data_IF_100203897525
#
_entry.id   IF_100203897525
#
_cell.length_a   1.000
_cell.length_b   1.000
_cell.length_c   1.000
_cell.angle_alpha   90.00
_cell.angle_beta   90.00
_cell.angle_gamma   90.00
#
_symmetry.space_group_name_H-M   'P 1'
#
loop_
_entity.id
_entity.type
_entity.pdbx_description
1 polymer ?
#
# COMPACT_ATOMS: atom_id res chain seq x y z
N UNK A 1 8.83 -3.65 -0.37
CA UNK A 1 9.02 -2.44 -0.41
C UNK A 1 9.65 -2.32 -2.13
N UNK A 2 8.82 -2.08 -3.08
CA UNK A 2 9.16 -1.62 -4.27
C UNK A 2 10.08 -1.40 -4.91
N UNK A 3 10.34 -1.13 -6.11
CA UNK A 3 11.34 -0.57 -6.97
C UNK A 3 12.13 1.22 -6.26
N UNK A 4 13.11 1.00 -6.13
CA UNK A 4 13.55 2.62 -5.34
C UNK A 4 13.88 3.65 -6.29
N UNK A 5 12.60 4.16 -7.04
CA UNK A 5 12.87 4.80 -7.75
C UNK A 5 12.67 6.45 -7.44
N UNK A 6 12.61 6.77 -5.79
CA UNK A 6 12.26 7.90 -5.45
C UNK A 6 12.72 8.87 -6.34
N UNK A 7 14.53 8.68 -6.03
CA UNK A 7 15.66 9.88 -6.63
C UNK A 7 15.53 10.30 -8.02
N UNK A 8 14.18 9.71 -8.81
CA UNK A 8 14.04 10.03 -10.35
C UNK A 8 12.75 10.65 -10.08
N UNK A 9 11.84 10.38 -9.59
CA UNK A 9 10.58 10.86 -9.17
C UNK A 9 10.06 12.24 -8.38
N UNK A 10 11.53 12.49 -7.81
CA UNK A 10 10.99 13.63 -6.52
C UNK A 10 10.57 14.68 -7.65
N UNK A 11 10.78 15.10 -8.70
CA UNK A 11 10.09 16.14 -9.05
C UNK A 11 8.44 15.91 -9.46
N UNK A 12 8.08 14.98 -9.63
CA UNK A 12 6.80 14.18 -10.35
C UNK A 12 5.86 14.28 -9.30
N UNK A 13 6.50 13.94 -7.88
CA UNK A 13 5.76 14.03 -6.73
C UNK A 13 4.69 15.61 -6.09
N UNK A 14 3.31 15.36 -6.53
CA UNK A 14 2.55 16.59 -6.25
C UNK A 14 2.13 16.43 -4.94
N UNK A 15 2.28 16.95 -3.45
CA UNK A 15 1.55 16.70 -2.64
C UNK A 15 0.24 17.14 -2.99
N UNK A 16 -1.04 16.71 -2.34
CA UNK A 16 -2.61 16.77 -2.54
C UNK A 16 -3.03 17.00 -1.43
N UNK A 17 -4.40 17.50 -1.14
CA UNK A 17 -5.31 17.32 -0.19
C UNK A 17 -6.57 16.00 -0.24
N UNK A 18 -6.76 15.27 0.80
CA UNK A 18 -7.42 14.34 0.52
C UNK A 18 -8.98 14.69 -0.37
N UNK A 19 -9.36 15.86 0.06
CA UNK A 19 -10.56 16.43 -0.71
C UNK A 19 -10.47 16.35 -2.30
N UNK A 20 -9.38 16.32 -2.81
CA UNK A 20 -8.35 16.39 -4.20
C UNK A 20 -8.47 14.94 -4.45
N UNK A 21 -8.89 14.28 -3.90
CA UNK A 21 -8.55 12.36 -4.25
C UNK A 21 -10.40 11.61 -4.02
N UNK A 22 -11.09 12.68 -4.66
CA UNK A 22 -12.43 12.16 -4.37
C UNK A 22 -12.64 11.23 -5.80
N UNK A 23 -13.51 10.33 -5.79
CA UNK A 23 -13.87 9.21 -6.75
C UNK A 23 -13.33 7.87 -6.06
N UNK A 24 -13.06 7.05 -6.78
CA UNK A 24 -13.20 5.80 -6.55
C UNK A 24 -11.13 5.47 -6.56
N UNK A 25 -10.86 4.53 -5.56
CA UNK A 25 -9.07 4.52 -5.59
C UNK A 25 -8.99 3.03 -5.20
N UNK A 26 -8.50 2.16 -5.82
CA UNK A 26 -7.55 0.63 -5.41
C UNK A 26 -6.70 1.09 -4.67
N UNK A 27 -6.72 0.26 -3.46
CA UNK A 27 -5.90 0.31 -2.36
C UNK A 27 -5.39 -0.92 -1.98
N UNK A 28 -4.57 -0.84 -2.63
CA UNK A 28 -2.98 -2.47 -2.09
C UNK A 28 -3.54 -2.49 -0.36
N UNK A 29 -3.95 -3.73 -0.43
CA UNK A 29 -4.96 -4.48 1.01
C UNK A 29 -3.60 -4.21 1.92
N UNK A 30 -2.49 -5.19 1.37
CA UNK A 30 -1.11 -5.58 2.46
C UNK A 30 -0.71 -4.45 2.99
N UNK A 31 -0.38 -3.60 1.98
CA UNK A 31 0.39 -2.29 1.96
C UNK A 31 -0.64 -1.49 2.48
N UNK A 32 -1.37 -1.61 2.66
CA UNK A 32 -2.74 -0.56 4.01
C UNK A 32 -2.25 -1.14 5.03
N UNK A 33 -2.42 -2.62 5.44
CA UNK A 33 -2.56 -3.33 6.29
C UNK A 33 -0.90 -3.54 7.16
N UNK A 34 0.13 -3.34 6.49
CA UNK A 34 1.49 -2.93 6.68
C UNK A 34 1.48 -2.05 7.57
N UNK A 35 1.06 -0.81 7.24
CA UNK A 35 1.31 0.13 7.49
C UNK A 35 0.51 0.79 9.05
N UNK A 36 -0.60 0.01 8.84
CA UNK A 36 -1.83 0.17 10.13
C UNK A 36 -0.83 -0.65 11.04
N UNK A 37 -0.59 -1.89 10.74
CA UNK A 37 0.27 -2.47 11.95
C UNK A 37 1.77 -1.92 12.58
N UNK A 38 2.51 -1.21 11.59
CA UNK A 38 3.61 -0.69 11.75
C UNK A 38 3.43 1.02 12.34
N UNK A 39 2.33 1.79 12.05
CA UNK A 39 2.37 2.85 12.43
C UNK A 39 1.24 2.98 13.64
N UNK A 40 0.50 2.34 13.76
CA UNK A 40 -1.07 1.95 14.88
C UNK A 40 -0.65 1.46 16.24
N UNK A 41 0.29 2.24 16.95
CA UNK A 41 0.88 1.37 17.98
C UNK A 41 0.97 2.14 19.51
N UNK A 42 0.85 1.49 20.27
CA UNK A 42 1.43 2.15 21.79
C UNK A 42 2.44 2.67 21.82
N UNK A 43 2.30 3.29 23.24
CA UNK A 43 3.70 4.69 22.96
C UNK A 43 5.43 3.49 23.22
N UNK A 44 5.01 2.27 24.30
CA UNK A 44 6.29 1.99 24.13
C UNK A 44 6.77 0.93 22.91
N UNK A 45 5.86 1.20 21.59
CA UNK A 45 5.80 0.64 20.85
C UNK A 45 5.23 -1.03 20.33
N UNK A 46 4.67 -1.41 21.16
CA UNK A 46 3.78 -2.63 21.12
C UNK A 46 2.33 -2.33 20.14
N UNK A 47 2.17 -3.23 19.42
CA UNK A 47 0.50 -2.94 18.31
C UNK A 47 -0.58 -3.02 19.69
N UNK A 48 -1.34 -2.35 19.07
CA UNK A 48 -2.84 -2.55 20.00
C UNK A 48 -3.65 -3.80 19.72
N UNK A 49 -3.60 -4.08 21.21
CA UNK A 49 -4.49 -5.43 21.47
C UNK A 49 -5.45 -5.61 21.94
N UNK A 50 -6.29 -6.11 21.73
CA UNK A 50 -7.56 -6.71 22.51
C UNK A 50 -7.40 -7.90 24.05
N UNK A 51 -8.19 -7.85 24.76
CA UNK A 51 -8.24 -8.45 26.33
C UNK A 51 -7.50 -9.60 26.25
N UNK A 52 -7.48 -10.62 25.00
CA UNK A 52 -7.15 -11.95 24.52
C UNK A 52 -5.42 -11.73 24.06
N UNK A 53 -4.74 -10.40 24.20
CA UNK A 53 -3.59 -10.36 23.24
C UNK A 53 -3.59 -10.52 21.58
N UNK A 54 -5.00 -10.58 20.70
CA UNK A 54 -4.72 -10.51 19.47
C UNK A 54 -4.91 -9.08 18.87
N UNK A 55 -3.48 -8.99 18.12
CA UNK A 55 -3.34 -8.00 17.28
C UNK A 55 -4.50 -6.98 16.71
N UNK A 56 -5.31 -5.54 16.89
CA UNK A 56 -5.88 -4.96 16.64
C UNK A 56 -5.96 -3.53 15.89
N UNK A 57 -4.62 -3.15 15.75
CA UNK A 57 -3.88 -2.09 15.22
C UNK A 57 -4.71 -2.17 13.68
N UNK A 58 -4.40 -2.96 12.99
CA UNK A 58 -5.23 -3.39 11.39
C UNK A 58 -7.03 -2.80 11.31
N UNK A 59 -7.01 -3.63 12.38
CA UNK A 59 -8.79 -3.58 12.13
C UNK A 59 -9.19 -1.59 12.66
N UNK A 60 -7.99 -0.89 13.96
CA UNK A 60 -8.43 0.29 14.20
C UNK A 60 -8.14 1.28 12.92
N UNK A 61 -7.03 0.78 11.98
CA UNK A 61 -6.72 1.39 10.62
C UNK A 61 -7.71 1.57 9.81
N UNK A 62 -7.95 -0.14 9.18
CA UNK A 62 -9.52 0.06 8.30
C UNK A 62 -10.43 0.59 8.84
N UNK A 63 -10.99 0.79 10.14
CA UNK A 63 -11.99 1.40 10.41
C UNK A 63 -11.92 2.92 10.62
N UNK A 64 -11.42 3.56 10.92
CA UNK A 64 -10.73 4.81 11.46
C UNK A 64 -10.27 5.58 10.21
N UNK A 65 -9.33 5.00 9.12
CA UNK A 65 -8.97 5.55 8.23
C UNK A 65 -10.08 5.59 6.75
N UNK A 66 -11.01 4.52 7.04
CA UNK A 66 -11.93 4.75 5.52
C UNK A 66 -13.16 5.14 6.13
N UNK A 67 -13.55 5.62 7.51
CA UNK A 67 -14.60 6.75 7.71
C UNK A 67 -14.08 8.29 7.36
N UNK A 68 -12.80 8.74 7.65
CA UNK A 68 -12.35 9.43 7.21
C UNK A 68 -12.07 9.65 5.33
N UNK A 69 -11.90 8.78 4.81
CA UNK A 69 -12.31 8.67 3.56
C UNK A 69 -13.56 8.72 2.84
N UNK A 70 -14.25 8.11 3.07
CA UNK A 70 -15.63 8.40 3.14
C UNK A 70 -16.29 9.94 3.62
N UNK A 71 -15.62 10.31 4.25
CA UNK A 71 -16.27 12.15 4.88
C UNK A 71 -15.49 12.89 3.65
N UNK A 72 -14.32 12.40 2.88
CA UNK A 72 -13.49 13.47 2.19
C UNK A 72 -14.36 12.92 1.01
N UNK A 73 -15.32 12.25 0.49
CA UNK A 73 -15.93 11.57 -0.86
C UNK A 73 -15.11 10.40 -1.59
N UNK A 74 -13.65 9.77 -0.75
CA UNK A 74 -12.99 9.27 -1.73
C UNK A 74 -13.66 7.28 -1.08
N UNK A 75 -13.98 6.50 -2.32
CA UNK A 75 -14.12 5.44 -1.97
C UNK A 75 -13.45 4.52 -2.75
N UNK A 76 -12.79 4.01 -1.38
CA UNK A 76 -11.44 3.24 -1.21
C UNK A 76 -12.43 1.57 -1.91
N UNK A 77 -11.69 0.74 -2.83
CA UNK A 77 -11.44 -0.71 -2.96
C UNK A 77 -10.00 -1.16 -2.58
N UNK A 78 -10.34 -2.34 -1.50
CA UNK A 78 -9.61 -2.81 -1.18
C UNK A 78 -8.33 -4.03 -2.65
N UNK A 79 -7.53 -4.14 -2.54
CA UNK A 79 -7.21 -5.57 -3.54
C UNK A 79 -6.02 -6.36 -2.93
N UNK A 80 -6.50 -7.38 -2.67
CA UNK A 80 -5.37 -8.03 -2.03
C UNK A 80 -4.57 -8.95 -3.07
N UNK A 81 -3.23 -9.41 -2.78
CA UNK A 81 -2.49 -10.03 -2.97
C UNK A 81 -3.32 -11.35 -3.39
N UNK A 82 -3.36 -11.94 -4.60
CA UNK A 82 -3.32 -13.73 -4.99
C UNK A 82 -2.35 -14.65 -4.73
N UNK A 83 -1.74 -15.34 -5.47
CA UNK A 83 -1.00 -16.38 -5.80
C UNK A 83 0.40 -15.39 -5.33
N UNK A 84 1.61 -15.63 -5.10
CA UNK A 84 2.83 -15.09 -5.80
C UNK A 84 3.77 -15.22 -6.87
N UNK A 85 4.19 -14.97 -7.89
CA UNK A 85 4.65 -15.27 -8.71
C UNK A 85 5.72 -16.31 -8.42
N UNK A 86 6.04 -17.09 -9.34
CA UNK A 86 7.70 -17.79 -9.06
C UNK A 86 8.85 -17.01 -8.82
N UNK A 87 8.80 -16.12 -9.45
CA UNK A 87 9.86 -14.93 -9.25
C UNK A 87 10.16 -13.95 -8.40
N UNK A 88 9.41 -13.94 -7.24
CA UNK A 88 9.45 -13.66 -6.19
C UNK A 88 9.67 -13.98 -4.58
N UNK A 89 10.16 -15.41 -5.15
CA UNK A 89 10.48 -16.93 -4.08
C UNK A 89 11.80 -16.36 -3.54
N UNK A 90 12.70 -15.53 -4.01
CA UNK A 90 13.83 -15.05 -3.42
C UNK A 90 13.72 -14.17 -2.51
N UNK A 91 12.96 -13.12 -3.32
CA UNK A 91 12.44 -11.73 -2.15
C UNK A 91 11.51 -11.85 -0.62
N UNK A 92 11.13 -13.23 -1.39
CA UNK A 92 9.72 -13.64 -0.31
C UNK A 92 10.87 -14.22 1.20
N UNK A 93 11.69 -15.18 0.69
CA UNK A 93 12.52 -15.96 1.68
C UNK A 93 13.62 -14.98 2.31
N UNK A 94 13.64 -14.15 1.60
CA UNK A 94 14.93 -12.62 2.47
C UNK A 94 14.24 -12.15 3.38
N UNK A 95 13.25 -11.45 3.10
CA UNK A 95 12.10 -10.72 3.62
C UNK A 95 12.19 -11.25 5.04
N UNK A 96 11.16 -12.60 4.81
CA UNK A 96 11.03 -13.24 5.67
C UNK A 96 12.26 -13.67 7.28
N UNK A 97 13.64 -13.83 6.51
CA UNK A 97 14.79 -13.83 7.48
C UNK A 97 15.41 -12.41 7.93
N UNK A 98 14.69 -11.52 7.30
CA UNK A 98 15.02 -10.14 7.86
C UNK A 98 14.19 -9.78 9.16
N UNK A 99 12.69 -10.20 9.19
CA UNK A 99 11.66 -10.13 9.88
C UNK A 99 12.07 -11.14 11.11
N UNK A 100 12.66 -12.21 10.97
CA UNK A 100 12.84 -13.28 12.34
C UNK A 100 14.32 -12.49 13.37
N UNK A 101 15.16 -11.94 12.05
CA UNK A 101 16.23 -11.66 12.95
C UNK A 101 16.07 -9.85 13.76
N UNK A 102 15.17 -9.36 13.23
CA UNK A 102 13.91 -7.87 13.78
C UNK A 102 13.41 -8.61 14.93
N UNK A 103 12.61 -10.00 14.85
CA UNK A 103 11.95 -10.32 15.94
C UNK A 103 12.76 -10.63 17.92
N UNK A 104 13.90 -11.08 17.07
CA UNK A 104 15.02 -11.65 18.34
C UNK A 104 15.74 -10.16 18.36
N UNK A 105 16.30 -9.46 17.98
CA UNK A 105 16.68 -7.86 18.31
C UNK A 105 15.63 -6.98 18.91
N UNK A 106 14.21 -7.44 19.04
CA UNK A 106 13.10 -6.43 19.63
C UNK A 106 13.09 -7.38 20.88
N UNK A 107 13.14 -8.48 21.31
CA UNK A 107 13.55 -9.61 22.74
C UNK A 107 14.29 -9.17 23.43
N UNK A 108 15.52 -8.82 22.60
CA UNK A 108 16.63 -8.31 23.74
C UNK A 108 17.05 -6.90 23.75
N UNK A 109 15.98 -6.20 23.12
CA UNK A 109 15.85 -4.70 23.28
C UNK A 109 15.00 -4.55 24.47
N UNK A 110 14.17 -5.17 24.53
CA UNK A 110 12.80 -5.31 25.81
C UNK A 110 13.47 -5.77 26.96
N UNK A 111 14.66 -6.44 27.29
CA UNK A 111 15.32 -6.62 27.92
C UNK A 111 16.18 -6.33 28.20
N UNK A 112 16.71 -5.58 27.64
CA UNK A 112 17.50 -4.13 28.47
C UNK A 112 16.56 -2.76 28.41
N UNK A 113 15.90 -2.69 28.28
CA UNK A 113 14.78 -1.41 28.51
C UNK A 113 14.99 -0.19 27.73
N UNK A 114 15.81 -0.85 26.67
CA UNK A 114 15.82 0.32 24.95
C UNK A 114 14.69 0.62 24.13
N UNK A 115 14.01 1.15 24.81
CA UNK A 115 12.70 1.49 24.10
C UNK A 115 12.82 2.42 22.75
N UNK A 116 13.83 3.20 22.42
CA UNK A 116 13.89 3.17 21.03
C UNK A 116 14.17 2.41 19.75
N UNK A 117 15.18 1.37 20.31
CA UNK A 117 15.64 0.21 19.34
C UNK A 117 14.24 -0.77 19.75
N UNK A 118 13.38 -1.06 21.26
CA UNK A 118 12.38 -1.95 20.96
C UNK A 118 11.06 -1.44 19.69
N UNK A 119 10.76 -0.45 19.83
CA UNK A 119 10.03 0.11 18.91
C UNK A 119 10.74 -0.09 17.86
N UNK A 120 11.86 0.14 17.17
CA UNK A 120 12.43 0.56 15.71
C UNK A 120 11.95 -1.54 15.33
N UNK A 121 12.59 -2.10 16.14
CA UNK A 121 12.71 -3.66 16.12
C UNK A 121 11.23 -4.36 15.59
N UNK A 122 10.26 -3.51 16.81
CA UNK A 122 8.92 -4.41 17.05
C UNK A 122 8.30 -3.72 15.60
N UNK A 123 8.82 -2.40 14.47
CA UNK A 123 8.01 -2.29 13.50
C UNK A 123 8.25 -3.22 12.70
N UNK A 124 9.89 -3.70 12.84
CA UNK A 124 10.70 -4.18 11.18
C UNK A 124 10.26 -5.62 11.52
N UNK A 125 10.18 -6.47 12.70
CA UNK A 125 9.43 -7.47 12.94
C UNK A 125 7.71 -8.15 12.70
N UNK A 126 7.29 -7.10 12.50
CA UNK A 126 5.57 -6.94 11.96
C UNK A 126 5.29 -7.57 10.81
N UNK A 127 4.43 -8.45 11.50
CA UNK A 127 3.88 -9.52 10.22
C UNK A 127 2.36 -9.74 9.97
N UNK A 128 1.86 -9.83 8.82
CA UNK A 128 0.35 -10.03 9.00
C UNK A 128 -0.16 -11.34 8.26
N UNK A 129 -1.04 -11.72 9.43
CA UNK A 129 -1.11 -13.39 9.60
C UNK A 129 -2.81 -13.51 8.76
N UNK A 130 -3.15 -14.60 8.55
CA UNK A 130 -4.41 -15.09 8.22
C UNK A 130 -5.68 -14.38 9.13
N UNK A 131 -5.73 -14.37 10.16
CA UNK A 131 -6.26 -13.93 11.03
C UNK A 131 -6.70 -12.38 10.68
N UNK A 132 -5.62 -12.12 10.58
CA UNK A 132 -5.50 -10.40 10.42
C UNK A 132 -6.46 -9.76 8.85
N UNK A 133 -5.59 -10.77 7.60
CA UNK A 133 -6.38 -10.84 6.66
C UNK A 133 -8.05 -10.99 6.38
N UNK A 134 -8.38 -11.93 7.41
CA UNK A 134 -9.80 -12.53 7.31
C UNK A 134 -10.85 -11.55 8.28
N UNK A 135 -10.01 -10.89 9.40
CA UNK A 135 -10.69 -10.16 10.03
C UNK A 135 -10.78 -8.62 9.32
N UNK A 136 -10.36 -8.18 8.65
CA UNK A 136 -10.05 -7.21 7.37
C UNK A 136 -11.24 -7.24 6.46
N UNK A 137 -11.22 -8.39 5.89
CA UNK A 137 -12.52 -8.79 4.55
C UNK A 137 -13.33 -8.46 5.60
N UNK A 138 -13.84 -9.34 6.58
CA UNK A 138 -14.69 -9.21 7.33
C UNK A 138 -15.57 -7.59 8.19
N UNK A 139 -14.42 -6.47 8.48
CA UNK A 139 -14.75 -5.17 8.87
C UNK A 139 -15.35 -4.47 7.37
N UNK A 140 -14.06 -4.87 6.15
CA UNK A 140 -14.82 -4.00 4.90
C UNK A 140 -16.10 -4.59 4.53
N UNK A 141 -16.47 -5.93 4.63
CA UNK A 141 -18.00 -6.23 4.52
C UNK A 141 -18.39 -5.63 5.14
N UNK A 142 -18.76 -5.38 6.34
CA UNK A 142 -19.66 -4.86 7.46
C UNK A 142 -19.19 -3.26 6.98
N UNK A 143 -18.44 -2.63 6.77
CA UNK A 143 -18.39 -1.22 6.41
C UNK A 143 -19.14 -0.84 4.74
N UNK A 144 -19.25 -2.15 4.24
CA UNK A 144 -19.76 -1.60 2.55
C UNK A 144 -18.83 -1.65 1.69
N UNK A 145 -17.48 -1.84 1.89
CA UNK A 145 -16.45 -1.48 1.29
C UNK A 145 -15.78 -2.93 0.37
N UNK A 146 -15.93 -2.55 -0.61
CA UNK A 146 -15.86 -3.74 -2.06
C UNK A 146 -13.94 -3.84 -1.64
N UNK A 147 -13.97 -5.31 -1.91
CA UNK A 147 -12.62 -5.90 -1.58
C UNK A 147 -12.50 -6.93 -2.88
N UNK A 148 -11.25 -7.14 -3.17
CA UNK A 148 -11.14 -8.23 -4.39
C UNK A 148 -9.67 -9.32 -3.62
N UNK A 149 -9.62 -10.21 -4.62
CA UNK A 149 -8.04 -10.92 -4.73
C UNK A 149 -7.77 -10.95 -5.78
N UNK A 150 -6.58 -10.01 -6.10
CA UNK A 150 -6.01 -10.64 -7.31
C UNK A 150 -5.18 -11.96 -7.63
N UNK A 151 -5.45 -11.75 -9.19
CA UNK A 151 -5.00 -12.81 -9.53
C UNK A 151 -3.19 -13.47 -8.75
N UNK A 152 -2.96 -12.21 -8.94
CA UNK A 152 -1.08 -12.11 -8.41
C UNK A 152 -1.29 -11.28 -7.65
N UNK A 153 -0.15 -9.89 -7.97
CA UNK A 153 -0.09 -9.22 -7.16
C UNK A 153 -1.51 -7.65 -7.27
N UNK A 154 -1.75 -7.59 -6.21
CA UNK A 154 -2.38 -6.79 -6.11
C UNK A 154 -2.34 -5.36 -6.69
N UNK A 155 -0.80 -4.55 -6.81
CA UNK A 155 -0.88 -3.52 -7.25
C UNK A 155 -0.97 -3.45 -8.80
N UNK A 156 -0.75 -4.80 -9.50
CA UNK A 156 -1.11 -4.96 -10.99
C UNK A 156 -2.37 -4.70 -11.39
N UNK A 157 -3.07 -5.50 -10.17
CA UNK A 157 -4.51 -5.19 -10.86
C UNK A 157 -5.64 -3.98 -10.31
N UNK A 158 -4.62 -3.53 -9.46
CA UNK A 158 -5.10 -1.82 -9.08
C UNK A 158 -4.85 -1.21 -10.42
N UNK A 159 -3.79 -1.47 -10.79
CA UNK A 159 -3.24 -0.29 -12.48
C UNK A 159 -3.78 -0.85 -13.62
N UNK A 160 -4.46 -2.18 -13.68
CA UNK A 160 -5.52 -2.69 -14.52
C UNK A 160 -6.80 -2.02 -14.37
N UNK A 161 -7.12 -1.81 -13.59
CA UNK A 161 -8.54 -1.47 -12.44
C UNK A 161 -8.35 0.28 -13.44
N UNK A 162 -7.36 0.90 -12.87
CA UNK A 162 -6.87 2.35 -13.16
C UNK A 162 -7.10 2.85 -14.62
N UNK A 163 -6.28 1.83 -15.66
CA UNK A 163 -6.35 1.74 -16.99
C UNK A 163 -7.60 1.66 -17.51
N UNK A 164 -8.51 0.79 -16.64
CA UNK A 164 -10.01 0.73 -17.44
C UNK A 164 -10.94 2.02 -17.29
N UNK A 165 -10.56 2.94 -16.29
CA UNK A 165 -11.06 4.13 -15.76
C UNK A 165 -12.00 3.50 -14.37
N UNK A 166 -12.13 2.46 -13.97
CA UNK A 166 -13.12 2.04 -12.74
C UNK A 166 -12.78 2.07 -11.47
N UNK A 167 -11.31 2.76 -11.67
CA UNK A 167 -11.11 3.37 -10.40
C UNK A 167 -10.17 4.91 -10.53
N UNK A 168 -9.75 5.81 -10.32
CA UNK A 168 -9.29 7.05 -10.62
C UNK A 168 -7.58 6.95 -10.45
N UNK A 169 -7.00 6.39 -9.21
CA UNK A 169 -5.79 5.69 -9.06
C UNK A 169 -5.38 4.33 -7.91
N UNK A 170 -4.62 3.95 -7.91
CA UNK A 170 -3.73 3.08 -7.40
C UNK A 170 -2.89 3.75 -6.45
N UNK A 171 -3.65 3.27 -5.14
CA UNK A 171 -2.75 3.52 -3.98
C UNK A 171 -1.87 2.59 -3.31
N UNK A 172 -0.58 3.21 -3.07
CA UNK A 172 0.20 2.30 -2.83
C UNK A 172 1.49 3.10 -2.01
N UNK A 173 2.39 2.50 -1.15
CA UNK A 173 3.54 3.32 -1.14
C UNK A 173 4.86 2.95 -1.59
N UNK A 174 4.62 1.78 -2.94
CA UNK A 174 5.65 1.46 -3.21
C UNK A 174 5.43 1.87 -5.14
N UNK A 175 5.94 1.60 -5.71
CA UNK A 175 5.84 2.69 -6.95
C UNK A 175 5.90 2.09 -7.92
N UNK A 176 5.70 0.32 -8.17
CA UNK A 176 5.57 -0.90 -8.86
C UNK A 176 4.02 -0.78 -9.54
N UNK A 177 3.50 0.26 -8.84
CA UNK A 177 2.21 0.46 -9.69
C UNK A 177 2.20 0.99 -10.93
N UNK A 178 3.33 2.02 -10.91
CA UNK A 178 3.94 2.87 -12.12
C UNK A 178 4.49 1.93 -13.27
N UNK A 179 5.61 0.74 -12.86
CA UNK A 179 5.35 -0.20 -14.13
C UNK A 179 4.80 -1.51 -14.23
N UNK A 180 3.68 -1.40 -13.62
CA UNK A 180 2.50 -2.09 -13.82
C UNK A 180 1.56 -0.95 -14.68
N UNK A 181 1.69 -0.48 -14.97
CA UNK A 181 1.14 1.30 -16.01
C UNK A 181 0.07 1.83 -15.21
N UNK A 182 -0.04 1.83 -13.61
CA UNK A 182 -1.48 2.76 -13.36
C UNK A 182 -1.00 4.29 -13.75
N UNK A 183 -1.88 4.99 -14.20
CA UNK A 183 -2.24 6.57 -15.20
C UNK A 183 -1.41 6.86 -13.31
N UNK A 184 -2.09 7.18 -13.05
CA UNK A 184 -2.26 7.58 -11.08
C UNK A 184 -1.76 7.08 -9.94
N UNK A 185 -0.81 7.22 -9.22
CA UNK A 185 -0.17 7.03 -8.13
C UNK A 185 -0.50 7.75 -6.96
N UNK A 186 -1.55 7.25 -5.69
CA UNK A 186 -1.60 8.03 -4.88
C UNK A 186 -0.53 7.17 -3.72
N UNK A 187 0.46 7.92 -3.28
CA UNK A 187 1.21 7.71 -2.12
C UNK A 187 0.86 8.47 -0.73
N UNK A 188 0.94 7.77 0.31
CA UNK A 188 0.77 8.06 1.93
C UNK A 188 -0.85 8.35 1.88
N UNK A 189 -1.86 7.94 1.14
CA UNK A 189 -3.30 7.69 1.60
C UNK A 189 -3.65 6.87 2.63
N UNK A 190 -3.05 6.02 3.68
CA UNK A 190 -3.71 5.34 3.98
C UNK A 190 -2.49 6.45 5.51
N UNK A 191 -1.75 7.06 5.64
CA UNK A 191 -1.31 7.42 6.60
C UNK A 191 -1.21 8.83 6.29
N UNK A 192 -1.89 9.62 5.64
CA UNK A 192 -2.07 11.02 5.78
C UNK A 192 -2.49 11.57 7.16
N UNK A 193 -2.06 12.97 7.22
CA UNK A 193 -2.78 13.22 8.61
C UNK A 193 -1.67 13.32 9.75
N UNK A 194 -1.73 14.56 10.36
CA UNK A 194 -0.78 14.95 11.75
C UNK A 194 -0.24 13.10 12.62
N UNK A 195 0.72 13.37 12.87
CA UNK A 195 1.47 11.95 13.61
C UNK A 195 2.58 12.90 14.24
N UNK A 196 2.96 11.98 15.17
CA UNK A 196 3.76 12.43 16.29
C UNK A 196 5.19 11.65 15.64
N UNK A 197 6.32 12.67 15.19
CA UNK A 197 7.71 11.62 14.77
C UNK A 197 8.44 12.35 15.64
N UNK A 198 9.22 11.76 16.60
CA UNK A 198 10.74 12.21 17.56
C UNK A 198 10.23 13.35 18.10
N UNK A 199 8.84 13.50 19.10
CA UNK A 199 8.33 14.28 19.91
C UNK A 199 7.69 16.05 19.27
N UNK A 200 8.21 15.52 17.76
CA UNK A 200 7.86 16.70 16.65
C UNK A 200 6.10 16.22 15.97
N UNK A 201 5.16 17.31 15.90
CA UNK A 201 3.89 16.69 15.00
C UNK A 201 4.77 17.08 13.38
N UNK A 202 4.21 16.07 12.80
CA UNK A 202 4.76 16.43 11.22
C UNK A 202 3.01 15.81 10.84
N UNK A 203 3.04 16.49 9.41
CA UNK A 203 1.82 16.39 9.00
C UNK A 203 2.13 15.68 7.82
N UNK A 204 1.98 14.63 7.39
CA UNK A 204 1.59 13.88 5.67
C UNK A 204 0.72 14.13 5.13
N UNK A 205 0.76 14.46 3.92
CA UNK A 205 0.22 14.43 3.08
C UNK A 205 0.38 13.56 1.97
N UNK A 206 -1.09 13.18 1.19
CA UNK A 206 -0.89 12.71 -0.08
C UNK A 206 -0.02 12.73 -0.98
N UNK A 207 0.62 11.68 -1.53
CA UNK A 207 1.21 12.41 -3.12
C UNK A 207 0.62 11.55 -4.23
N UNK A 208 0.12 12.61 -5.15
CA UNK A 208 -0.08 12.04 -6.28
C UNK A 208 1.10 12.01 -7.57
N UNK A 209 1.54 10.89 -8.21
CA UNK A 209 2.23 10.89 -9.54
C UNK A 209 1.32 10.23 -10.83
N UNK A 210 1.66 11.08 -11.70
CA UNK A 210 1.22 11.04 -13.03
C UNK A 210 1.85 10.26 -13.81
N UNK A 211 1.55 9.22 -14.47
CA UNK A 211 2.60 8.02 -15.10
C UNK A 211 2.58 8.89 -16.49
N UNK A 212 2.28 9.92 -17.27
CA UNK A 212 2.07 10.53 -18.53
C UNK A 212 3.58 11.51 -18.58
N UNK A 213 2.97 12.21 -16.82
CA UNK A 213 4.40 13.43 -16.93
C UNK A 213 5.42 12.92 -16.54
N UNK A 214 5.72 11.98 -15.61
CA UNK A 214 6.83 10.92 -15.53
C UNK A 214 7.77 10.80 -16.67
N UNK A 215 6.94 9.53 -17.91
CA UNK A 215 7.60 9.55 -18.76
C UNK A 215 7.84 10.34 -19.70
N UNK A 216 6.89 11.31 -19.82
CA UNK A 216 7.60 12.60 -20.74
C UNK A 216 8.59 13.47 -20.07
N UNK A 217 8.90 13.53 -18.74
CA UNK A 217 9.92 14.36 -18.68
C UNK A 217 11.22 13.51 -17.97
N UNK A 218 11.14 11.97 -18.05
CA UNK A 218 12.16 11.00 -18.29
C UNK A 218 12.65 10.73 -19.50
N UNK A 219 11.97 11.00 -20.49
CA UNK A 219 12.12 10.53 -21.77
C UNK A 219 11.57 9.31 -21.83
N UNK A 220 10.79 8.56 -21.21
CA UNK A 220 10.82 7.07 -21.43
C UNK A 220 9.52 6.93 -22.16
N UNK A 221 9.67 5.43 -22.67
CA UNK A 221 8.17 4.70 -22.62
C UNK A 221 8.30 3.85 -21.61
N UNK A 222 7.14 3.49 -21.24
CA UNK A 222 6.83 2.43 -19.83
C UNK A 222 7.74 1.47 -20.13
N UNK A 223 7.61 0.87 -21.15
CA UNK A 223 8.97 -0.24 -21.19
C UNK A 223 10.37 0.21 -20.70
N UNK A 224 10.98 1.38 -20.84
CA UNK A 224 11.88 1.91 -20.43
C UNK A 224 11.72 1.83 -19.28
N UNK A 225 10.70 2.55 -18.24
CA UNK A 225 10.39 2.87 -16.87
C UNK A 225 10.77 1.35 -16.20
N UNK A 226 10.26 0.08 -16.81
CA UNK A 226 10.78 -0.98 -16.50
C UNK A 226 11.63 -2.19 -16.74
N UNK A 227 12.76 -1.21 -17.42
CA UNK A 227 14.06 -1.43 -17.75
C UNK A 227 14.65 -0.52 -16.55
N UNK A 228 14.45 0.42 -16.26
CA UNK A 228 15.02 0.76 -15.16
C UNK A 228 14.98 0.30 -14.09
N UNK A 229 13.82 0.32 -13.57
CA UNK A 229 13.13 -0.28 -12.58
C UNK A 229 14.30 -1.77 -12.26
N UNK A 230 14.33 -2.99 -13.46
CA UNK A 230 15.33 -3.85 -13.63
C UNK A 230 16.54 -3.84 -13.05
N UNK A 231 16.93 -2.52 -13.66
CA UNK A 231 18.40 -2.46 -13.23
C UNK A 231 18.76 -2.34 -12.00
N UNK A 232 18.05 -1.24 -11.00
CA UNK A 232 17.77 -1.17 -9.56
C UNK A 232 17.17 -2.37 -8.68
N UNK A 233 16.31 -3.04 -9.18
CA UNK A 233 16.42 -4.28 -8.45
C UNK A 233 14.55 -3.80 -8.45
N UNK A 234 13.40 -4.85 -8.27
CA UNK A 234 12.54 -5.36 -7.92
C UNK A 234 12.33 -6.22 -6.66
N UNK A 235 11.09 -6.59 -6.76
CA UNK A 235 10.18 -7.88 -6.21
C UNK A 235 10.75 -9.38 -6.86
N UNK A 236 10.56 -8.95 -7.58
CA UNK A 236 11.29 -9.73 -8.34
C UNK A 236 12.32 -10.10 -9.19
N UNK A 237 13.30 -9.29 -8.72
CA UNK A 237 14.98 -9.00 -9.10
C UNK A 237 15.62 -8.58 -8.25
N UNK A 238 17.26 -8.83 -8.19
CA UNK A 238 18.02 -8.06 -7.02
C UNK A 238 18.79 -7.05 -7.79
N UNK A 239 18.50 -6.91 -9.06
CA UNK A 239 19.10 -5.57 -9.60
C UNK A 239 20.65 -5.64 -10.01
N UNK A 240 21.21 -4.59 -10.07
CA UNK A 240 22.03 -4.63 -11.10
C UNK A 240 23.62 -3.94 -9.72
N UNK A 241 24.32 -5.14 -9.24
CA UNK A 241 25.18 -4.24 -8.03
C UNK A 241 25.63 -3.31 -8.82
N UNK A 242 25.48 -1.56 -7.88
CA UNK A 242 26.21 -0.46 -8.12
C UNK A 242 25.48 0.50 -8.93
N UNK A 243 24.35 -0.27 -9.73
CA UNK A 243 23.72 0.75 -10.44
C UNK A 243 22.12 1.45 -9.45
N UNK A 244 22.38 2.35 -9.40
CA UNK A 244 21.30 3.31 -8.46
C UNK A 244 20.49 3.69 -9.73
N UNK A 245 19.30 4.87 -9.49
CA UNK A 245 18.02 5.29 -10.33
C UNK A 245 18.64 6.01 -11.28
N UNK A 246 19.58 6.49 -11.10
CA UNK A 246 20.30 7.92 -11.79
C UNK A 246 20.89 7.50 -12.78
N UNK A 247 22.21 6.32 -12.38
CA UNK A 247 22.96 5.33 -13.57
C UNK A 247 21.80 4.88 -14.60
N UNK A 248 20.48 4.07 -13.72
CA UNK A 248 19.94 3.48 -14.48
C UNK A 248 19.05 3.98 -15.60
N UNK A 249 18.70 4.99 -15.61
CA UNK A 249 18.07 6.07 -16.51
C UNK A 249 18.66 6.28 -17.20
N UNK A 250 19.99 7.04 -16.93
CA UNK A 250 21.17 7.27 -18.07
C UNK A 250 21.34 6.28 -18.92
N UNK A 251 21.36 4.66 -18.67
CA UNK A 251 21.55 3.49 -19.28
C UNK A 251 20.45 3.33 -20.50
N UNK A 252 19.54 3.53 -19.53
CA UNK A 252 18.10 3.29 -21.03
C UNK A 252 18.07 4.48 -21.90
N UNK A 253 18.01 5.56 -21.49
CA UNK A 253 17.78 6.47 -22.45
C UNK A 253 19.04 6.36 -23.46
N UNK A 254 20.11 5.79 -23.13
CA UNK A 254 21.52 5.60 -23.97
C UNK A 254 21.09 4.15 -25.10
N UNK A 255 20.38 3.55 -24.45
CA UNK A 255 19.93 2.39 -25.52
C UNK A 255 20.85 1.33 -25.32
N UNK A 256 21.54 1.05 -23.84
CA UNK A 256 22.50 0.67 -23.31
C UNK A 256 22.10 -0.41 -22.80
N UNK A 257 20.58 -0.86 -22.15
CA UNK A 257 20.51 -1.53 -21.32
C UNK A 257 20.49 -3.39 -21.19
N UNK A 258 20.59 -3.68 -22.73
CA UNK A 258 20.92 -4.73 -22.89
C UNK A 258 22.58 -4.99 -22.74
N UNK A 259 23.08 -4.75 -23.37
CA UNK A 259 24.55 -4.49 -23.15
C UNK A 259 25.00 -4.34 -21.91
N UNK A 260 24.05 -3.74 -20.59
CA UNK A 260 24.83 -3.35 -19.26
C UNK A 260 24.64 -4.74 -18.81
N UNK A 261 22.94 -5.51 -19.14
CA UNK A 261 22.74 -6.96 -18.54
C UNK A 261 23.74 -7.73 -18.61
N UNK A 262 23.89 -8.04 -20.04
CA UNK A 262 25.07 -8.70 -20.58
C UNK A 262 26.26 -8.61 -20.26
N UNK A 263 26.79 -7.55 -19.75
CA UNK A 263 28.24 -7.28 -19.11
C UNK A 263 28.57 -7.36 -17.51
N UNK A 264 27.29 -7.10 -16.61
CA UNK A 264 27.56 -7.10 -15.35
C UNK A 264 26.67 -8.27 -14.75
N UNK A 265 25.95 -9.16 -15.71
CA UNK A 265 24.91 -9.66 -14.77
C UNK A 265 24.78 -10.77 -15.99
N UNK A 266 25.54 -11.76 -16.78
CA UNK A 266 25.42 -12.40 -17.47
C UNK A 266 24.70 -13.71 -17.48
N UNK A 267 24.42 -14.25 -15.89
CA UNK A 267 23.63 -15.32 -15.72
C UNK A 267 22.45 -14.48 -15.19
N UNK A 268 21.71 -13.57 -15.13
CA UNK A 268 19.99 -12.96 -15.05
C UNK A 268 19.38 -12.71 -16.66
N UNK A 269 18.53 -13.04 -16.74
CA UNK A 269 17.54 -12.94 -17.82
C UNK A 269 16.56 -12.18 -17.41
N UNK A 270 16.68 -10.92 -17.78
CA UNK A 270 15.63 -9.50 -17.93
C UNK A 270 13.73 -10.15 -18.32
N UNK A 271 13.72 -11.05 -19.32
CA UNK A 271 12.53 -11.03 -20.33
C UNK A 271 11.76 -11.44 -19.29
N UNK A 272 11.64 -12.57 -18.32
CA UNK A 272 10.72 -12.65 -17.81
C UNK A 272 10.06 -11.44 -16.41
N UNK A 273 10.94 -10.88 -15.83
CA UNK A 273 10.67 -10.16 -14.91
C UNK A 273 10.03 -8.52 -16.03
N UNK A 274 10.52 -8.47 -17.05
CA UNK A 274 9.81 -7.31 -18.01
C UNK A 274 8.35 -7.75 -18.34
N UNK A 275 8.29 -8.95 -18.91
CA UNK A 275 7.54 -9.72 -19.47
C UNK A 275 6.01 -9.68 -18.44
N UNK A 276 6.45 -10.09 -17.06
CA UNK A 276 5.79 -9.79 -16.11
C UNK A 276 5.06 -8.25 -15.72
N UNK A 277 5.80 -7.39 -15.37
CA UNK A 277 5.19 -5.72 -15.44
C UNK A 277 4.62 -5.54 -16.64
N UNK A 278 4.67 -6.14 -18.25
CA UNK A 278 4.32 -5.78 -18.71
C UNK A 278 2.78 -6.36 -19.08
N UNK A 279 3.17 -7.18 -19.01
CA UNK A 279 1.89 -8.28 -19.36
C UNK A 279 1.62 -8.96 -17.44
N UNK A 280 0.93 -8.07 -16.74
CA UNK A 280 0.72 -9.18 -15.50
C UNK A 280 -0.46 -10.04 -15.54
N UNK A 281 -0.46 -11.19 -14.66
CA UNK A 281 -2.00 -11.77 -14.15
C UNK A 281 -2.89 -10.91 -14.09
N UNK A 282 -3.90 -10.29 -14.63
CA UNK A 282 -4.96 -9.31 -13.86
C UNK A 282 -6.88 -10.58 -14.55
N UNK A 283 -7.73 -9.46 -13.60
CA UNK A 283 -8.94 -10.05 -14.58
C UNK A 283 -9.88 -8.86 -14.27
N UNK A 284 -10.70 -8.92 -15.47
CA UNK A 284 -11.45 -8.23 -15.59
C UNK A 284 -13.38 -8.80 -14.22
N UNK A 285 -12.96 -9.63 -13.95
CA UNK A 285 -14.55 -10.10 -13.41
C UNK A 285 -13.63 -9.54 -11.37
N UNK A 286 -14.55 -8.47 -11.58
CA UNK A 286 -14.61 -8.13 -10.03
C UNK A 286 -15.90 -7.01 -10.29
N UNK A 287 -15.91 -6.96 -9.15
CA UNK A 287 -17.71 -5.47 -8.49
C UNK A 287 -17.07 -4.53 -7.74
N UNK A 288 -17.61 -3.51 -7.70
CA UNK A 288 -17.16 -2.56 -7.25
C UNK A 288 -18.39 -1.54 -6.77
N UNK A 289 -19.26 -2.63 -5.39
CA UNK A 289 -20.39 -2.35 -4.94
C UNK A 289 -20.02 -1.44 -3.41
N UNK A 290 -20.06 -0.49 -3.85
CA UNK A 290 -19.89 0.17 -1.66
C UNK A 290 -21.60 0.01 -1.52
N UNK A 291 -21.50 -0.42 0.06
CA UNK A 291 -23.25 -0.53 0.39
C UNK A 291 -23.63 0.34 1.27
N UNK A 292 -24.09 0.86 2.26
CA UNK A 292 -24.72 0.84 3.20
C UNK A 292 -23.58 0.53 4.98
N UNK A 293 -22.98 1.03 5.45
CA UNK A 293 -22.82 -0.08 6.46
C UNK A 293 -23.73 -0.67 7.53
N UNK A 294 -23.46 -1.50 7.68
CA UNK A 294 -23.96 -2.80 8.57
C UNK A 294 -23.32 -2.21 10.43
N UNK A 295 -24.11 -1.33 10.85
CA UNK A 295 -23.45 -0.35 12.08
C UNK A 295 -23.63 -1.61 13.34
N UNK A 296 -24.72 -2.57 13.49
CA UNK A 296 -24.94 -3.68 14.21
C UNK A 296 -23.60 -4.55 14.01
N UNK A 297 -23.57 -4.64 13.05
CA UNK A 297 -22.62 -5.96 13.16
C UNK A 297 -21.32 -5.29 13.20
N UNK A 298 -20.34 -3.89 12.58
CA UNK A 298 -19.37 -3.15 12.87
C UNK A 298 -19.32 -3.10 14.52
N UNK A 299 -20.49 -2.37 15.48
CA UNK A 299 -20.54 -2.83 17.24
C UNK A 299 -20.12 -4.25 17.52
N UNK A 300 -20.97 -4.62 17.34
CA UNK A 300 -20.72 -6.50 17.64
C UNK A 300 -19.21 -7.05 17.07
N UNK A 301 -18.50 -6.78 16.22
CA UNK A 301 -16.99 -6.94 15.92
C UNK A 301 -16.13 -6.42 16.52
N UNK A 302 -16.33 -4.80 16.35
CA UNK A 302 -15.42 -3.99 17.10
C UNK A 302 -15.39 -3.85 18.63
N UNK A 303 -16.51 -3.85 19.39
CA UNK A 303 -16.67 -3.70 20.87
C UNK A 303 -16.87 -4.83 21.45
N UNK A 304 -18.03 -5.83 21.00
CA UNK A 304 -18.02 -7.12 21.31
C UNK A 304 -16.67 -8.25 21.63
N UNK A 305 -16.57 -8.40 20.05
CA UNK A 305 -15.32 -9.33 19.62
C UNK A 305 -14.28 -8.95 20.23
N UNK A 306 -13.61 -7.49 19.83
CA UNK A 306 -12.36 -7.14 19.90
C UNK A 306 -12.11 -5.87 20.70
N UNK A 307 -13.07 -5.90 21.65
CA UNK A 307 -13.17 -4.88 23.00
C UNK A 307 -12.34 -3.70 22.81
N UNK A 308 -13.10 -2.95 21.34
CA UNK A 308 -12.92 -1.71 20.84
C UNK A 308 -13.92 -0.40 22.29
N UNK A 309 -13.78 0.52 22.26
CA UNK A 309 -14.10 1.93 22.66
C UNK A 309 -15.62 1.90 22.09
N UNK A 310 -16.95 1.09 22.44
CA UNK A 310 -18.39 1.75 22.45
C UNK A 310 -18.20 2.86 21.64
N UNK A 311 -17.85 4.37 22.70
CA UNK A 311 -18.22 5.78 22.44
C UNK A 311 -17.25 5.67 21.43
N UNK A 312 -16.23 5.63 21.02
CA UNK A 312 -15.16 6.21 19.78
C UNK A 312 -16.00 5.20 19.11
N UNK A 313 -16.21 4.06 18.07
CA UNK A 313 -16.89 3.14 17.47
C UNK A 313 -18.16 3.97 17.03
N UNK A 314 -19.04 4.66 17.62
CA UNK A 314 -20.78 4.66 17.92
C UNK A 314 -19.92 6.32 17.43
N UNK A 315 -18.97 7.29 17.64
CA UNK A 315 -18.70 8.70 17.03
C UNK A 315 -18.20 8.51 16.17
N UNK A 316 -17.24 7.35 15.49
CA UNK A 316 -17.33 7.42 13.91
C UNK A 316 -18.32 6.96 13.04
N UNK A 317 -19.05 6.54 13.79
CA UNK A 317 -20.53 5.19 12.57
C UNK A 317 -21.34 6.90 12.72
N UNK A 318 -21.24 7.67 13.34
CA UNK A 318 -22.24 9.25 13.66
C UNK A 318 -21.61 10.01 12.22
N UNK A 319 -20.45 9.94 12.30
CA UNK A 319 -19.80 10.77 11.06
C UNK A 319 -20.36 10.70 9.31
N UNK A 320 -19.93 9.23 9.20
CA UNK A 320 -21.01 8.81 8.10
C UNK A 320 -22.41 9.02 8.10
N UNK A 321 -23.18 9.00 8.54
CA UNK A 321 -24.30 9.21 8.78
C UNK A 321 -24.66 10.55 8.54
N UNK A 322 -24.29 11.43 8.64
CA UNK A 322 -24.98 12.59 8.66
C UNK A 322 -24.84 13.16 7.11
N UNK A 323 -24.25 12.55 6.05
CA UNK A 323 -23.87 13.09 4.96
C UNK A 323 -24.69 11.93 4.35
N UNK A 324 -24.79 10.65 4.70
CA UNK A 324 -25.65 10.15 3.32
C UNK A 324 -27.26 10.38 3.13
N UNK A 325 -27.72 11.49 4.21
CA UNK A 325 -28.92 12.00 4.40
C UNK A 325 -29.10 13.09 3.15
N UNK A 326 -28.07 13.95 2.92
CA UNK A 326 -27.46 14.67 2.13
C UNK A 326 -27.41 14.80 0.26
N UNK A 327 -28.24 14.45 -0.43
CA UNK A 327 -28.27 14.56 -1.24
C UNK A 327 -27.62 15.57 -1.93
N UNK A 328 -26.77 15.93 -2.99
CA UNK A 328 -25.98 16.53 -3.86
C UNK A 328 -26.79 17.00 -4.62
N UNK A 329 -26.60 18.51 -5.20
CA UNK A 329 -27.41 18.51 -5.77
C UNK A 329 -27.35 17.82 -7.43
N UNK A 330 -26.13 17.55 -7.68
CA UNK A 330 -26.05 16.33 -8.62
C UNK A 330 -26.96 15.15 -8.97
N UNK A 331 -27.35 14.74 -7.60
CA UNK A 331 -28.65 13.88 -7.76
C UNK A 331 -29.71 13.75 -7.90
N UNK A 332 -30.17 15.48 -8.60
CA UNK A 332 -31.26 16.29 -9.24
C UNK A 332 -31.43 16.25 -11.10
N UNK A 333 -29.92 15.91 -11.59
CA UNK A 333 -29.86 16.64 -12.71
C UNK A 333 -29.60 15.02 -13.68
#
# INVERSE_FOLDING_TARGET
MGVALREILGEYREEVELEELRGTVAVDAFNALYQFITIIRQPDGTPLMDREGRVTSHLSGIFFRNLNFLEKGIRPAYIFDGAPPDLKTETVARRRGVREAAGERWKEAVERGDIEEAYKQARASARIDDAMIASSKRLLDLMGIPWMVAPSEGEAQAAFMARQGDVSAAASQDYDALLFGAPHLVRNLTVSGKRKVRGRSVTVRPERIDLAAVLAGLGLSREGLVEVGILIGTDFNPGIRGVGAKTALKIVRSGKFQETVQEKAPDFDPEPVRAFFLNPPVTGDYRLDWREPDRDGIVAMLCGEYAFSEGRVDAGLQKIGTKAGQKTLGDWF
#
